data_IF_495609435724
#
_entry.id   IF_495609435724
#
_cell.length_a   1.000
_cell.length_b   1.000
_cell.length_c   1.000
_cell.angle_alpha   90.00
_cell.angle_beta   90.00
_cell.angle_gamma   90.00
#
_symmetry.space_group_name_H-M   'P 1'
#
loop_
_entity.id
_entity.type
_entity.pdbx_description
1 polymer ?
#
# COMPACT_ATOMS: atom_id res chain seq x y z
N UNK A 1 -2.87 -15.18 -11.74
CA UNK A 1 -4.17 -14.68 -11.77
C UNK A 1 -4.98 -16.14 -11.36
N UNK A 2 -4.80 -17.30 -12.08
CA UNK A 2 -5.29 -18.64 -12.08
C UNK A 2 -4.76 -19.43 -11.12
N UNK A 3 -3.46 -19.05 -10.19
CA UNK A 3 -3.35 -19.64 -8.60
C UNK A 3 -4.37 -19.36 -7.67
N UNK A 4 -4.24 -18.03 -7.22
CA UNK A 4 -4.78 -17.47 -6.35
C UNK A 4 -6.45 -18.04 -6.28
N UNK A 5 -6.97 -17.67 -7.73
CA UNK A 5 -8.33 -17.97 -7.75
C UNK A 5 -8.86 -19.71 -7.68
N UNK A 6 -7.76 -20.51 -8.12
CA UNK A 6 -7.60 -21.95 -7.73
C UNK A 6 -7.53 -22.16 -5.96
N UNK A 7 -6.38 -21.62 -5.45
CA UNK A 7 -6.49 -21.58 -4.35
C UNK A 7 -7.83 -21.73 -2.68
N UNK A 8 -8.32 -19.90 -3.51
CA UNK A 8 -9.70 -19.64 -3.03
C UNK A 8 -11.04 -20.73 -3.77
N UNK A 9 -10.88 -21.31 -4.73
CA UNK A 9 -11.89 -22.21 -5.05
C UNK A 9 -12.07 -23.46 -4.48
N UNK A 10 -10.50 -24.28 -3.71
CA UNK A 10 -10.24 -25.30 -2.75
C UNK A 10 -10.98 -24.73 -1.69
N UNK A 11 -10.35 -23.52 -0.76
CA UNK A 11 -10.27 -22.92 0.51
C UNK A 11 -12.29 -22.95 0.19
N UNK A 12 -12.82 -22.18 -0.62
CA UNK A 12 -14.37 -22.29 -0.55
C UNK A 12 -14.94 -23.87 -0.59
N UNK A 13 -14.37 -24.82 -1.00
CA UNK A 13 -14.79 -26.36 -0.95
C UNK A 13 -14.63 -26.68 0.20
N UNK A 14 -13.57 -26.29 1.07
CA UNK A 14 -13.24 -26.96 2.39
C UNK A 14 -13.71 -26.14 3.43
N UNK A 15 -13.94 -25.05 3.30
CA UNK A 15 -15.56 -24.52 4.28
C UNK A 15 -16.49 -24.98 3.71
N UNK A 16 -17.30 -25.14 3.26
CA UNK A 16 -18.45 -25.90 2.97
C UNK A 16 -19.54 -24.55 2.24
N UNK A 17 -18.71 -23.84 1.54
CA UNK A 17 -19.33 -22.42 0.79
C UNK A 17 -19.60 -22.21 -0.17
N UNK A 18 -20.78 -21.71 -1.24
CA UNK A 18 -20.80 -22.35 -2.54
C UNK A 18 -20.25 -20.64 -3.38
N UNK A 19 -19.70 -19.87 -2.43
CA UNK A 19 -19.06 -18.71 -2.81
C UNK A 19 -17.71 -18.02 -2.58
N UNK A 20 -17.02 -17.87 -3.40
CA UNK A 20 -15.79 -16.85 -2.80
C UNK A 20 -16.17 -15.62 -1.87
N UNK A 21 -16.04 -15.43 -0.67
CA UNK A 21 -16.11 -14.74 0.21
C UNK A 21 -15.03 -14.25 0.97
N UNK A 22 -15.38 -12.97 1.50
CA UNK A 22 -14.21 -12.67 2.56
C UNK A 22 -14.10 -13.30 3.77
N UNK A 23 -14.37 -14.40 4.05
CA UNK A 23 -13.62 -15.42 4.80
C UNK A 23 -13.15 -16.80 4.07
N UNK A 24 -13.36 -17.20 3.27
CA UNK A 24 -12.29 -17.61 2.29
C UNK A 24 -11.32 -16.79 1.52
N UNK A 25 -11.12 -15.86 0.95
CA UNK A 25 -10.10 -14.74 1.19
C UNK A 25 -9.24 -14.52 1.89
N UNK A 26 -9.57 -14.57 3.43
CA UNK A 26 -9.04 -14.52 4.32
C UNK A 26 -7.93 -15.97 4.96
N UNK A 27 -8.72 -16.64 5.02
CA UNK A 27 -8.06 -18.15 4.83
C UNK A 27 -7.57 -18.45 3.97
N UNK A 28 -7.74 -18.06 2.62
CA UNK A 28 -6.49 -18.59 1.93
C UNK A 28 -4.80 -17.81 2.01
N UNK A 29 -5.23 -16.22 2.45
CA UNK A 29 -3.85 -15.26 2.81
C UNK A 29 -3.60 -15.76 4.15
N UNK A 30 -4.15 -16.43 4.85
CA UNK A 30 -3.60 -16.28 6.31
C UNK A 30 -2.76 -17.77 6.24
N UNK A 31 -3.15 -18.72 5.34
CA UNK A 31 -2.17 -19.65 5.14
C UNK A 31 -0.95 -19.52 4.64
N UNK A 32 -1.17 -18.53 3.49
CA UNK A 32 0.20 -18.12 2.35
C UNK A 32 1.13 -17.09 3.11
N UNK A 33 0.50 -16.31 3.41
CA UNK A 33 1.38 -14.70 3.80
C UNK A 33 0.61 -15.14 5.73
N UNK A 34 1.15 -15.72 6.31
CA UNK A 34 0.17 -15.31 7.64
C UNK A 34 0.73 -13.79 7.82
N UNK A 35 0.02 -13.41 8.95
CA UNK A 35 -0.15 -11.63 9.47
C UNK A 35 0.18 -10.88 8.44
N UNK A 36 0.07 -10.62 7.09
CA UNK A 36 0.40 -10.13 6.20
C UNK A 36 -0.60 -8.79 6.20
N UNK A 37 -2.03 -9.14 6.77
CA UNK A 37 -3.42 -8.09 6.66
C UNK A 37 -3.05 -7.43 7.97
N UNK A 38 -2.03 -7.74 8.73
CA UNK A 38 -2.00 -7.67 10.12
C UNK A 38 -0.52 -6.64 10.28
N UNK A 39 0.20 -7.68 11.24
CA UNK A 39 1.25 -7.00 11.75
C UNK A 39 2.42 -6.64 10.61
N UNK A 40 2.55 -7.26 9.43
CA UNK A 40 2.60 -6.36 7.90
C UNK A 40 2.41 -5.87 7.17
N UNK A 41 0.96 -5.36 7.55
CA UNK A 41 0.38 -4.66 6.87
C UNK A 41 0.72 -3.40 6.77
N UNK A 42 0.87 -2.34 5.30
CA UNK A 42 1.37 -1.01 5.02
C UNK A 42 0.81 -0.01 6.46
N UNK A 43 -0.16 0.03 7.09
CA UNK A 43 -0.30 1.13 8.31
C UNK A 43 1.04 0.76 8.99
N UNK A 44 1.52 -0.76 9.60
CA UNK A 44 2.01 -0.83 10.29
C UNK A 44 3.74 -0.52 10.46
N UNK A 45 3.98 -1.26 8.71
CA UNK A 45 5.16 -1.19 8.32
C UNK A 45 5.49 0.48 7.55
N UNK A 46 4.73 1.11 6.96
CA UNK A 46 5.66 2.30 6.44
C UNK A 46 6.23 3.49 7.45
N UNK A 47 5.29 3.46 8.43
CA UNK A 47 6.02 4.21 9.50
C UNK A 47 7.48 4.37 10.09
N UNK A 48 7.47 2.92 9.95
CA UNK A 48 9.05 2.25 10.32
C UNK A 48 10.22 3.17 9.58
N UNK A 49 9.68 3.75 8.00
CA UNK A 49 10.69 4.58 7.31
C UNK A 49 11.27 6.23 8.12
N UNK A 50 10.10 6.30 9.19
CA UNK A 50 10.57 7.27 10.03
C UNK A 50 11.83 7.56 10.53
N UNK A 51 12.24 9.13 10.45
CA UNK A 51 14.00 9.59 10.27
C UNK A 51 14.14 9.73 9.16
N UNK A 52 13.49 8.87 7.83
CA UNK A 52 14.26 8.98 6.50
C UNK A 52 13.26 9.53 6.05
N UNK A 53 13.57 10.46 4.84
CA UNK A 53 12.75 10.86 3.92
C UNK A 53 11.51 9.71 2.88
N UNK A 54 10.19 10.57 3.04
CA UNK A 54 9.55 9.27 2.56
C UNK A 54 8.26 10.14 1.68
N UNK A 55 8.27 10.02 -0.18
CA UNK A 55 7.86 10.53 -0.81
C UNK A 55 6.09 9.01 -1.14
N UNK A 56 5.27 9.52 -1.50
CA UNK A 56 4.06 8.86 -1.88
C UNK A 56 3.56 9.28 -2.98
N UNK A 57 3.86 8.09 -3.67
CA UNK A 57 3.00 9.06 -5.47
C UNK A 57 2.06 8.31 -6.07
N UNK A 58 0.84 8.50 -6.08
CA UNK A 58 -0.28 7.79 -6.78
C UNK A 58 -0.72 7.91 -7.39
N UNK A 59 -1.82 7.43 -8.56
CA UNK A 59 -2.57 8.00 -9.40
C UNK A 59 -3.88 7.59 -8.69
N UNK A 60 -4.68 9.02 -9.34
CA UNK A 60 -6.39 9.03 -8.94
C UNK A 60 -6.81 7.41 -8.97
N UNK A 61 -6.94 7.58 -10.34
CA UNK A 61 -7.62 6.50 -11.01
C UNK A 61 -6.94 5.22 -11.08
N UNK A 62 -6.27 4.80 -10.76
CA UNK A 62 -5.52 3.51 -10.48
C UNK A 62 -6.42 2.30 -9.54
N UNK A 63 -6.78 1.39 -10.90
CA UNK A 63 -7.78 0.41 -9.85
C UNK A 63 -7.13 -0.73 -9.19
N UNK A 64 -5.89 -0.72 -9.44
CA UNK A 64 -5.05 -1.88 -8.38
C UNK A 64 -4.24 -1.17 -7.16
N UNK A 65 -4.23 0.12 -7.25
CA UNK A 65 -4.15 1.15 -5.72
C UNK A 65 -4.74 2.00 -5.75
N UNK A 66 -5.74 1.46 -5.31
CA UNK A 66 -7.02 2.16 -4.36
C UNK A 66 -6.38 3.26 -3.49
N UNK A 67 -6.96 4.63 -3.32
CA UNK A 67 -6.69 5.82 -2.60
C UNK A 67 -7.04 5.46 -0.99
N UNK A 68 -8.38 4.70 -0.86
CA UNK A 68 -9.23 4.31 0.41
C UNK A 68 -7.91 3.44 0.92
N UNK A 69 -7.35 2.50 0.55
CA UNK A 69 -6.52 1.41 0.84
C UNK A 69 -5.26 2.30 1.79
N UNK A 70 -4.69 3.24 1.11
CA UNK A 70 -3.99 3.99 2.01
C UNK A 70 -4.22 5.47 3.02
N UNK A 71 -5.64 5.23 3.21
CA UNK A 71 -5.91 6.37 4.27
C UNK A 71 -5.24 6.10 5.97
N UNK A 72 -5.50 4.38 6.00
CA UNK A 72 -4.95 3.90 7.54
C UNK A 72 -3.22 4.34 7.21
N UNK A 73 -2.59 3.82 6.24
CA UNK A 73 -1.36 4.15 6.25
C UNK A 73 -0.71 5.86 5.94
N UNK A 74 -1.14 6.06 5.48
CA UNK A 74 -0.95 7.47 5.25
C UNK A 74 -1.17 8.65 7.25
N UNK A 75 -2.35 8.05 7.48
CA UNK A 75 -2.83 8.71 9.14
C UNK A 75 -1.64 8.26 9.81
N UNK A 76 -1.28 6.77 9.76
CA UNK A 76 -0.50 6.98 10.82
C UNK A 76 0.77 7.08 10.41
N UNK A 77 1.37 7.45 9.41
CA UNK A 77 2.82 7.80 9.25
C UNK A 77 2.69 9.25 9.45
N UNK A 78 1.90 9.77 9.12
CA UNK A 78 1.85 11.76 9.66
C UNK A 78 1.88 11.79 10.50
N UNK A 79 1.16 10.60 11.82
CA UNK A 79 1.09 10.83 13.34
C UNK A 79 3.01 10.68 13.36
N UNK A 80 3.19 9.35 13.06
CA UNK A 80 4.75 9.48 13.57
C UNK A 80 5.95 10.54 12.98
N UNK A 81 5.54 11.10 12.12
CA UNK A 81 6.53 12.07 11.50
C UNK A 81 6.53 12.70 12.59
N UNK A 82 5.60 13.84 12.48
CA UNK A 82 4.48 14.88 13.40
C UNK A 82 4.86 15.01 14.85
N UNK A 83 4.99 13.65 15.10
CA UNK A 83 5.79 13.20 16.91
C UNK A 83 7.07 13.31 16.71
N UNK A 84 7.57 12.78 15.75
CA UNK A 84 8.97 13.27 16.08
C UNK A 84 9.42 14.83 15.48
N UNK A 85 8.54 15.69 15.00
CA UNK A 85 8.78 17.40 14.19
C UNK A 85 9.66 16.69 13.15
N UNK A 86 8.88 15.70 12.20
CA UNK A 86 9.76 15.61 10.74
C UNK A 86 8.78 16.41 9.79
N UNK A 87 9.61 16.74 9.16
CA UNK A 87 8.95 17.78 7.51
C UNK A 87 9.07 16.79 6.63
N UNK A 88 9.69 15.78 6.27
CA UNK A 88 9.88 15.04 5.31
C UNK A 88 9.24 13.79 4.50
N UNK A 89 8.09 14.08 5.04
CA UNK A 89 6.86 13.09 4.75
C UNK A 89 5.89 13.87 3.38
N UNK A 90 5.31 13.18 2.14
CA UNK A 90 4.52 14.02 1.16
C UNK A 90 3.59 13.05 0.59
N UNK A 91 2.65 13.08 0.59
CA UNK A 91 1.64 12.05 -0.28
C UNK A 91 1.16 13.32 -1.80
N UNK A 92 0.98 12.63 -2.82
CA UNK A 92 0.93 13.09 -3.96
C UNK A 92 0.00 12.07 -4.70
N UNK A 93 -1.43 12.53 -5.43
CA UNK A 93 -2.28 12.19 -5.73
C UNK A 93 -2.16 12.58 -7.07
N UNK A 94 -2.42 12.02 -8.59
CA UNK A 94 -2.12 13.00 -9.69
C UNK A 94 -3.82 12.38 -10.13
N UNK A 95 -4.62 13.34 -10.54
CA UNK A 95 -5.70 13.38 -10.99
C UNK A 95 -6.21 12.72 -12.69
N UNK A 96 -6.75 11.99 -13.10
CA UNK A 96 -6.90 11.38 -14.11
C UNK A 96 -5.87 9.93 -15.01
N UNK A 97 -4.81 9.76 -13.77
CA UNK A 97 -3.80 9.06 -13.52
C UNK A 97 -4.02 7.47 -13.39
N UNK A 98 -4.11 6.46 -14.28
CA UNK A 98 -4.48 5.08 -14.06
C UNK A 98 -3.21 4.25 -13.36
N UNK A 99 -2.86 3.01 -13.05
CA UNK A 99 -1.89 2.32 -12.81
C UNK A 99 -0.88 2.50 -14.07
N UNK A 100 -0.04 3.83 -14.00
CA UNK A 100 0.85 4.39 -14.85
C UNK A 100 2.58 5.54 -14.36
N UNK A 101 2.96 5.30 -14.44
CA UNK A 101 4.20 6.19 -14.18
C UNK A 101 4.29 7.32 -15.25
N UNK A 102 4.39 8.55 -14.78
CA UNK A 102 4.28 9.92 -16.24
C UNK A 102 5.38 10.54 -15.81
N UNK A 103 6.00 11.05 -16.48
CA UNK A 103 7.01 11.77 -16.51
C UNK A 103 6.94 13.14 -15.50
N UNK A 104 5.93 13.63 -14.81
CA UNK A 104 5.54 14.67 -13.82
C UNK A 104 5.88 14.01 -12.77
N UNK A 105 5.61 12.29 -12.52
CA UNK A 105 5.90 11.53 -11.41
C UNK A 105 7.23 11.64 -10.79
N UNK A 106 8.00 11.08 -12.52
CA UNK A 106 9.33 10.79 -12.12
C UNK A 106 9.66 12.12 -11.70
N UNK A 107 9.45 13.38 -12.45
CA UNK A 107 10.28 14.70 -12.28
C UNK A 107 9.95 15.04 -10.41
N UNK A 108 8.80 14.76 -9.79
CA UNK A 108 8.64 15.03 -8.58
C UNK A 108 9.74 13.97 -7.70
N UNK A 109 9.56 12.91 -8.08
CA UNK A 109 10.48 11.83 -7.09
C UNK A 109 11.99 12.21 -7.59
N UNK A 110 12.85 12.74 -8.36
CA UNK A 110 13.55 13.30 -9.25
C UNK A 110 14.29 14.50 -7.77
N UNK A 111 13.29 15.17 -7.90
CA UNK A 111 13.03 16.59 -7.56
C UNK A 111 13.43 16.18 -6.04
N UNK A 112 12.78 15.40 -5.27
CA UNK A 112 12.60 14.91 -3.56
C UNK A 112 13.88 14.22 -3.56
N UNK A 113 14.95 13.07 -4.52
CA UNK A 113 16.33 13.11 -4.30
C UNK A 113 17.06 13.96 -4.32
N UNK A 114 16.78 14.91 -5.03
CA UNK A 114 17.84 16.10 -5.22
C UNK A 114 17.52 16.85 -3.65
N UNK A 115 16.86 17.29 -3.04
CA UNK A 115 16.68 17.94 -2.14
C UNK A 115 17.02 16.58 -0.85
N UNK A 116 16.93 15.57 -0.74
CA UNK A 116 17.52 14.54 0.62
C UNK A 116 18.38 14.20 0.74
N UNK A 117 18.82 13.24 -0.67
CA UNK A 117 20.16 12.58 -1.05
C UNK A 117 20.82 13.09 -1.33
N UNK A 118 22.01 14.05 -0.77
CA UNK A 118 23.40 14.57 -0.97
C UNK A 118 24.34 13.69 -0.84
N UNK A 119 25.51 13.89 -1.33
CA UNK A 119 26.73 12.88 -1.16
C UNK A 119 27.17 13.17 0.37
#
# INVERSE_FOLDING_TARGET
MLLLYSFSSEARIDLGKDTIDKEVVEKVWNRIAPSLAFEFDSHHTVPVVAVRPLLIINGQDDPRCLLEGLDATISTTEKVFNTHSLTHFKVIVKPGIGHEVTLSMLKEASDWFDMFLKP
#
